data_IF_253417247838
#
_entry.id   IF_253417247838
#
_cell.length_a   1.000
_cell.length_b   1.000
_cell.length_c   1.000
_cell.angle_alpha   90.00
_cell.angle_beta   90.00
_cell.angle_gamma   90.00
#
_symmetry.space_group_name_H-M   'P 1'
#
loop_
_entity.id
_entity.type
_entity.pdbx_description
1 polymer ?
#
# COMPACT_ATOMS: atom_id res chain seq x y z
N UNK A 1 4.35 -50.11 -21.69
CA UNK A 1 3.63 -49.45 -21.54
C UNK A 1 3.77 -47.54 -21.77
N UNK A 2 2.61 -46.93 -22.03
CA UNK A 2 2.50 -46.01 -22.73
C UNK A 2 2.43 -46.07 -24.82
N UNK A 3 1.25 -46.35 -24.62
CA UNK A 3 0.89 -46.06 -26.39
C UNK A 3 -0.11 -45.48 -26.65
N UNK A 4 -0.92 -45.15 -25.27
CA UNK A 4 -2.42 -44.43 -25.16
C UNK A 4 -2.42 -43.11 -24.86
N UNK A 5 -1.66 -42.22 -25.25
CA UNK A 5 -1.93 -40.85 -24.97
C UNK A 5 -1.92 -40.08 -26.21
N UNK A 6 -1.35 -41.34 -27.56
CA UNK A 6 -1.74 -40.70 -28.84
C UNK A 6 -3.34 -40.76 -30.06
N UNK A 7 -3.69 -41.46 -28.56
CA UNK A 7 -5.52 -41.51 -29.40
C UNK A 7 -5.76 -40.18 -28.64
N UNK A 8 -7.11 -39.65 -30.08
CA UNK A 8 -7.49 -38.76 -30.02
C UNK A 8 -8.64 -38.89 -28.95
N UNK A 9 -8.89 -37.77 -28.22
CA UNK A 9 -9.92 -38.32 -27.03
C UNK A 9 -11.05 -38.11 -27.70
N UNK A 10 -11.87 -39.68 -27.29
CA UNK A 10 -12.73 -40.24 -27.51
C UNK A 10 -13.87 -38.93 -27.58
N UNK A 11 -14.77 -38.70 -28.34
CA UNK A 11 -16.44 -37.58 -28.32
C UNK A 11 -16.82 -37.60 -26.92
N UNK A 12 -16.56 -38.98 -26.25
CA UNK A 12 -17.18 -39.26 -24.71
C UNK A 12 -16.11 -38.53 -23.62
N UNK A 13 -15.29 -38.63 -24.09
CA UNK A 13 -14.08 -38.10 -22.73
C UNK A 13 -14.46 -36.41 -22.76
N UNK A 14 -14.61 -35.50 -23.96
CA UNK A 14 -14.38 -34.50 -24.76
C UNK A 14 -15.67 -33.78 -23.71
N UNK A 15 -16.71 -34.73 -24.22
CA UNK A 15 -18.43 -34.58 -23.41
C UNK A 15 -18.00 -33.85 -21.88
N UNK A 16 -17.42 -35.69 -21.16
CA UNK A 16 -17.14 -35.30 -19.82
C UNK A 16 -16.05 -34.28 -19.13
N UNK A 17 -15.24 -33.82 -19.73
CA UNK A 17 -14.51 -32.68 -19.41
C UNK A 17 -15.12 -31.62 -20.15
N UNK A 18 -16.46 -31.32 -20.68
CA UNK A 18 -17.23 -29.78 -20.93
C UNK A 18 -18.17 -29.75 -19.74
N UNK A 19 -18.62 -31.12 -19.23
CA UNK A 19 -19.36 -31.08 -17.97
C UNK A 19 -18.34 -30.93 -16.74
N UNK A 20 -17.35 -31.59 -16.78
CA UNK A 20 -16.85 -31.11 -16.11
C UNK A 20 -16.19 -29.57 -15.68
N UNK A 21 -16.22 -29.26 -16.89
CA UNK A 21 -15.84 -27.68 -16.44
C UNK A 21 -17.46 -26.72 -16.63
N UNK A 22 -18.34 -27.28 -16.50
CA UNK A 22 -19.80 -26.89 -16.31
C UNK A 22 -19.90 -26.81 -15.03
N UNK A 23 -19.22 -27.79 -14.29
CA UNK A 23 -19.57 -27.74 -12.98
C UNK A 23 -18.60 -26.85 -12.16
N UNK A 24 -17.55 -27.29 -12.45
CA UNK A 24 -16.52 -26.56 -12.06
C UNK A 24 -16.58 -24.73 -11.93
N UNK A 25 -17.15 -24.32 -13.07
CA UNK A 25 -17.70 -23.30 -12.84
C UNK A 25 -18.84 -22.92 -12.04
N UNK A 26 -19.93 -23.47 -12.23
CA UNK A 26 -21.20 -23.34 -11.21
C UNK A 26 -20.52 -23.53 -9.58
N UNK A 27 -19.45 -24.01 -9.29
CA UNK A 27 -18.96 -24.00 -7.88
C UNK A 27 -17.99 -22.81 -7.77
N UNK A 28 -17.20 -22.44 -8.42
CA UNK A 28 -16.57 -20.87 -8.91
C UNK A 28 -17.12 -20.00 -8.36
N UNK A 29 -18.36 -19.53 -9.35
CA UNK A 29 -19.59 -18.67 -8.57
C UNK A 29 -19.89 -18.56 -7.88
N UNK A 30 -20.18 -19.88 -7.16
CA UNK A 30 -21.14 -20.07 -5.91
C UNK A 30 -19.47 -19.35 -4.79
N UNK A 31 -18.72 -19.78 -5.02
CA UNK A 31 -17.63 -19.62 -4.21
C UNK A 31 -17.32 -17.78 -3.75
N UNK A 32 -16.98 -17.28 -5.39
CA UNK A 32 -16.86 -16.26 -5.99
C UNK A 32 -18.05 -14.98 -5.21
N UNK A 33 -19.31 -15.53 -4.88
CA UNK A 33 -20.17 -15.01 -4.35
C UNK A 33 -20.83 -15.21 -2.81
N UNK A 34 -19.90 -16.02 -2.56
CA UNK A 34 -19.48 -16.18 -0.81
C UNK A 34 -18.48 -15.38 -0.59
N UNK A 35 -17.44 -15.23 -1.50
CA UNK A 35 -16.30 -14.35 -0.76
C UNK A 35 -16.68 -13.08 -1.32
N UNK A 36 -17.61 -12.11 -2.22
CA UNK A 36 -17.45 -11.02 -2.51
C UNK A 36 -18.62 -10.98 -1.23
N UNK A 37 -19.35 -11.56 -0.34
CA UNK A 37 -20.44 -11.05 0.53
C UNK A 37 -19.50 -11.11 1.73
N UNK A 38 -18.35 -11.93 2.09
CA UNK A 38 -17.67 -11.80 3.22
C UNK A 38 -16.44 -10.65 3.16
N UNK A 39 -16.08 -9.95 1.93
CA UNK A 39 -15.40 -8.50 2.07
C UNK A 39 -16.40 -7.58 2.10
N UNK A 40 -17.59 -7.39 1.39
CA UNK A 40 -18.76 -6.75 1.94
C UNK A 40 -18.93 -6.55 3.10
N UNK A 41 -18.48 -7.99 4.15
CA UNK A 41 -18.88 -7.81 5.50
C UNK A 41 -18.05 -7.34 6.42
N UNK A 42 -16.36 -7.36 5.80
CA UNK A 42 -15.50 -6.91 6.13
C UNK A 42 -15.08 -5.57 6.18
N UNK A 43 -15.72 -4.94 5.38
CA UNK A 43 -15.78 -3.31 4.08
C UNK A 43 -16.65 -2.63 5.85
N UNK A 44 -17.35 -3.04 5.90
CA UNK A 44 -18.67 -2.78 6.49
C UNK A 44 -18.33 -2.49 7.96
N UNK A 45 -17.24 -4.07 8.41
CA UNK A 45 -16.85 -3.70 9.96
C UNK A 45 -15.94 -2.86 10.15
N UNK A 46 -14.76 -2.57 8.70
CA UNK A 46 -14.15 -1.30 8.74
C UNK A 46 -14.55 -0.13 8.78
N UNK A 47 -15.68 -0.03 8.00
CA UNK A 47 -16.11 1.53 8.31
C UNK A 47 -16.92 1.60 9.56
N UNK A 48 -17.61 0.50 10.28
CA UNK A 48 -18.11 0.77 11.44
C UNK A 48 -17.05 1.19 11.94
N UNK A 49 -15.65 0.45 12.57
CA UNK A 49 -14.39 1.07 13.01
C UNK A 49 -14.13 2.44 13.21
N UNK A 50 -14.03 3.04 11.67
CA UNK A 50 -13.84 4.12 11.32
C UNK A 50 -14.61 4.92 12.06
N UNK A 51 -16.26 4.98 11.54
CA UNK A 51 -16.95 5.42 12.49
C UNK A 51 -17.12 5.67 14.12
N UNK A 52 -16.56 4.63 14.70
CA UNK A 52 -16.71 4.49 15.90
C UNK A 52 -15.59 5.42 16.61
N UNK A 53 -14.44 5.33 15.74
CA UNK A 53 -13.04 6.43 16.22
C UNK A 53 -13.60 7.72 15.87
N UNK A 54 -13.89 7.55 14.68
CA UNK A 54 -14.14 9.16 14.63
C UNK A 54 -15.50 9.52 15.37
N UNK A 55 -16.05 9.14 15.92
CA UNK A 55 -17.48 9.44 17.09
C UNK A 55 -16.38 9.46 18.45
N UNK A 56 -15.21 8.76 18.84
CA UNK A 56 -14.85 8.78 19.39
C UNK A 56 -13.54 10.22 19.98
N UNK A 57 -13.16 10.41 18.38
CA UNK A 57 -12.92 11.95 17.99
C UNK A 57 -13.59 12.91 18.45
N UNK A 58 -14.60 12.59 17.76
CA UNK A 58 -15.50 14.16 17.88
C UNK A 58 -16.37 14.22 19.18
N UNK A 59 -15.95 13.31 20.11
CA UNK A 59 -16.05 13.08 21.78
C UNK A 59 -15.35 13.35 22.53
N UNK A 60 -14.05 13.65 22.56
CA UNK A 60 -13.44 14.38 22.94
C UNK A 60 -13.20 16.20 22.77
N UNK A 61 -13.23 16.45 24.11
CA UNK A 61 -13.57 18.36 24.21
C UNK A 61 -12.55 18.86 23.57
N UNK A 62 -12.49 19.68 22.73
CA UNK A 62 -11.49 20.17 22.58
C UNK A 62 -10.47 21.20 23.38
N UNK A 63 -9.08 20.87 23.15
CA UNK A 63 -7.96 21.56 24.45
C UNK A 63 -8.58 22.66 24.15
N UNK A 64 -9.09 23.78 24.68
CA UNK A 64 -9.29 25.29 24.69
C UNK A 64 -7.76 25.63 24.26
N UNK A 65 -7.39 26.38 23.36
CA UNK A 65 -6.25 26.91 22.78
C UNK A 65 -5.72 27.87 24.03
N UNK A 66 -4.81 27.91 24.57
CA UNK A 66 -4.15 28.72 25.14
C UNK A 66 -3.98 30.54 24.44
N UNK A 67 -4.56 31.06 24.84
CA UNK A 67 -4.79 32.91 24.17
C UNK A 67 -3.35 32.94 24.19
N UNK A 68 -2.92 33.88 23.15
CA UNK A 68 -1.70 34.53 22.66
C UNK A 68 -1.43 35.66 23.48
N UNK A 69 -0.37 35.57 24.62
CA UNK A 69 0.47 36.95 25.53
C UNK A 69 1.25 37.62 24.84
N UNK A 70 0.69 39.02 24.55
CA UNK A 70 2.23 39.52 23.48
C UNK A 70 2.75 40.77 24.83
N UNK A 71 3.68 40.56 25.43
CA UNK A 71 4.47 41.27 26.61
C UNK A 71 6.15 41.44 25.89
N UNK A 72 6.21 42.77 25.25
CA UNK A 72 7.87 43.60 25.34
C UNK A 72 8.78 42.99 25.94
N UNK A 73 9.80 43.14 25.14
CA UNK A 73 11.04 43.17 25.54
C UNK A 73 11.71 43.29 26.68
N UNK A 74 12.88 43.12 26.52
CA UNK A 74 14.87 43.68 27.18
C UNK A 74 15.37 42.47 26.76
N UNK A 75 16.43 42.25 26.14
CA UNK A 75 17.59 41.71 26.54
C UNK A 75 18.81 42.11 26.85
N UNK A 76 20.11 41.50 27.28
CA UNK A 76 20.79 40.50 28.18
C UNK A 76 21.89 40.88 29.48
N UNK A 77 22.01 40.48 30.17
CA UNK A 77 23.17 40.12 30.90
C UNK A 77 23.69 38.40 31.03
N UNK A 78 25.21 38.36 31.13
CA UNK A 78 26.00 37.20 30.40
C UNK A 78 26.98 37.21 31.86
N UNK A 79 26.62 36.04 32.75
CA UNK A 79 27.91 35.17 33.05
C UNK A 79 28.23 33.86 33.12
N UNK A 80 28.88 33.27 32.20
CA UNK A 80 29.78 31.89 32.56
C UNK A 80 30.64 31.15 33.43
N UNK A 81 31.26 29.73 33.88
CA UNK A 81 31.12 28.95 33.24
C UNK A 81 30.96 27.52 33.67
N UNK A 82 30.19 26.80 32.70
CA UNK A 82 30.44 25.28 33.07
C UNK A 82 30.39 24.81 31.57
N UNK A 83 31.49 24.04 30.91
CA UNK A 83 31.80 23.51 29.85
C UNK A 83 31.13 22.40 29.43
N UNK A 84 30.08 22.43 29.19
CA UNK A 84 29.01 21.76 28.65
C UNK A 84 29.14 21.91 26.65
N UNK A 85 30.03 20.99 26.02
CA UNK A 85 30.43 19.87 25.19
C UNK A 85 29.37 20.47 23.70
N UNK A 86 29.24 21.34 23.70
CA UNK A 86 28.37 22.20 22.83
C UNK A 86 29.65 22.57 21.40
N UNK A 87 30.61 22.52 22.21
CA UNK A 87 31.93 23.43 21.46
C UNK A 87 32.79 22.62 20.26
N UNK A 88 31.96 21.10 20.11
CA UNK A 88 32.40 20.40 18.23
C UNK A 88 31.24 21.37 17.66
N UNK A 89 31.57 22.11 17.52
CA UNK A 89 31.01 22.54 16.34
C UNK A 89 31.11 22.29 15.05
N UNK A 90 29.74 22.30 14.15
CA UNK A 90 29.38 22.42 12.64
C UNK A 90 30.65 22.11 11.76
N UNK A 91 31.66 22.61 11.90
CA UNK A 91 32.68 22.39 11.18
C UNK A 91 33.24 20.57 11.01
N UNK A 92 33.50 20.24 12.26
CA UNK A 92 33.80 18.82 12.76
C UNK A 92 33.15 17.99 12.25
N UNK A 93 31.64 18.29 12.39
CA UNK A 93 30.29 17.18 11.75
C UNK A 93 30.26 17.21 10.29
N UNK A 94 31.22 18.40 9.94
CA UNK A 94 31.10 18.53 8.16
C UNK A 94 32.04 18.23 7.26
N UNK A 95 32.89 17.66 8.31
CA UNK A 95 34.02 17.22 7.54
C UNK A 95 34.40 15.33 8.07
N UNK A 96 33.67 14.46 8.60
CA UNK A 96 33.60 13.66 9.49
C UNK A 96 32.31 12.62 9.09
N UNK A 97 31.10 13.02 8.41
CA UNK A 97 29.72 12.06 7.82
C UNK A 97 30.46 11.65 6.35
N UNK A 98 31.24 10.97 6.21
CA UNK A 98 31.60 9.84 5.05
C UNK A 98 31.74 8.60 6.08
N UNK A 99 29.84 8.15 6.00
CA UNK A 99 29.77 6.55 5.91
C UNK A 99 30.09 5.51 6.91
N UNK A 100 28.98 5.04 7.40
CA UNK A 100 28.94 3.27 6.54
C UNK A 100 27.49 3.03 6.57
N UNK A 101 27.33 2.68 5.09
CA UNK A 101 26.33 2.02 4.89
C UNK A 101 25.23 0.99 5.78
N UNK A 102 23.89 1.83 5.62
CA UNK A 102 22.98 1.34 5.59
C UNK A 102 22.64 1.25 4.19
N UNK A 103 22.74 0.64 3.11
CA UNK A 103 22.43 0.05 2.33
C UNK A 103 21.33 -0.54 1.92
N UNK A 104 20.26 0.46 1.65
CA UNK A 104 19.08 0.05 1.31
C UNK A 104 17.87 1.83 1.24
N UNK A 105 18.53 2.58 1.93
CA UNK A 105 17.46 4.24 1.73
C UNK A 105 18.15 4.79 1.05
N UNK A 106 17.67 4.65 -0.28
CA UNK A 106 17.76 5.90 -1.11
C UNK A 106 16.92 7.25 -0.66
N UNK A 107 17.65 8.53 -0.53
CA UNK A 107 16.26 9.52 0.28
C UNK A 107 15.71 10.08 -1.09
N UNK A 108 14.45 10.45 -0.84
CA UNK A 108 13.83 11.00 -1.58
C UNK A 108 12.45 10.82 -2.59
N UNK A 109 11.47 9.76 -2.38
CA UNK A 109 10.16 9.63 -2.03
C UNK A 109 9.56 9.21 -1.56
N UNK A 110 8.10 10.12 -1.09
CA UNK A 110 7.50 9.60 -0.34
C UNK A 110 6.60 8.18 -0.41
N UNK A 111 6.61 6.96 0.27
CA UNK A 111 6.04 5.75 0.25
C UNK A 111 4.76 5.36 -0.98
N UNK A 112 3.70 6.58 -0.55
CA UNK A 112 3.06 7.09 -1.02
C UNK A 112 2.82 7.12 -3.22
N UNK A 113 3.87 7.70 -3.05
CA UNK A 113 4.32 8.70 -4.34
C UNK A 113 4.72 7.02 -5.35
N UNK A 114 5.66 6.19 -4.97
CA UNK A 114 6.35 4.91 -5.40
C UNK A 114 5.22 4.24 -5.62
N UNK A 115 4.16 3.41 -4.20
CA UNK A 115 3.17 3.23 -4.47
C UNK A 115 2.45 3.47 -5.74
N UNK A 116 2.27 5.03 -6.20
CA UNK A 116 1.23 5.56 -7.20
C UNK A 116 1.95 4.99 -8.41
N UNK A 117 3.40 5.18 -8.41
CA UNK A 117 3.82 4.95 -9.74
C UNK A 117 3.99 3.71 -9.60
N UNK A 118 4.05 2.35 -8.95
CA UNK A 118 3.64 0.81 -9.26
C UNK A 118 2.53 0.98 -9.97
N UNK A 119 1.35 1.31 -9.16
CA UNK A 119 -0.04 0.68 -9.79
C UNK A 119 -0.03 1.87 -11.07
N UNK A 120 0.17 2.71 -11.55
CA UNK A 120 0.40 3.10 -12.78
C UNK A 120 1.07 2.86 -13.94
N UNK A 121 2.20 2.16 -13.76
CA UNK A 121 2.87 0.80 -14.49
C UNK A 121 2.08 -0.65 -14.59
N UNK A 122 1.55 -0.81 -13.85
CA UNK A 122 1.01 -2.35 -14.06
C UNK A 122 -0.44 -2.01 -14.66
N UNK A 123 -0.99 -0.91 -14.18
CA UNK A 123 -2.06 -0.41 -15.30
C UNK A 123 -1.87 -0.08 -16.81
N UNK A 124 -0.59 0.52 -16.92
CA UNK A 124 -0.47 0.80 -17.98
C UNK A 124 -0.36 -0.44 -19.02
N UNK A 125 0.73 -1.20 -18.04
CA UNK A 125 0.75 -2.86 -19.10
C UNK A 125 -0.38 -3.27 -19.34
N UNK A 126 -1.09 -3.56 -18.62
CA UNK A 126 -2.80 -4.15 -18.69
C UNK A 126 -3.54 -3.50 -19.84
N UNK A 127 -3.39 -2.28 -19.57
CA UNK A 127 -4.01 -1.14 -20.39
C UNK A 127 -3.25 -1.60 -22.08
N UNK A 128 -2.51 -1.54 -22.55
CA UNK A 128 -1.16 -1.66 -23.63
C UNK A 128 -1.97 -3.46 -23.53
N UNK A 129 -1.69 -4.37 -23.08
CA UNK A 129 -1.56 -5.87 -23.67
C UNK A 129 -3.52 -6.02 -23.79
N UNK A 130 -4.11 -5.44 -23.24
CA UNK A 130 -5.96 -5.31 -23.55
C UNK A 130 -6.22 -4.66 -25.04
N UNK A 131 -5.35 -3.31 -25.46
CA UNK A 131 -5.46 -2.53 -26.39
C UNK A 131 -4.94 -4.07 -27.51
N UNK A 132 -3.86 -4.29 -27.23
CA UNK A 132 -3.25 -5.00 -28.23
C UNK A 132 -4.01 -6.19 -28.64
N UNK A 133 -4.40 -7.43 -27.37
CA UNK A 133 -5.19 -8.79 -27.32
C UNK A 133 -6.44 -7.85 -28.73
N UNK A 134 -7.39 -6.78 -27.96
CA UNK A 134 -8.09 -6.47 -28.43
C UNK A 134 -8.03 -5.87 -29.80
N UNK A 135 -7.13 -5.10 -30.23
CA UNK A 135 -6.87 -5.20 -31.77
C UNK A 135 -6.39 -5.77 -32.80
N UNK A 136 -5.90 -7.12 -31.92
CA UNK A 136 -5.35 -8.46 -32.98
C UNK A 136 -6.57 -9.60 -32.52
N UNK A 137 -8.08 -8.96 -32.33
CA UNK A 137 -8.99 -9.77 -32.14
C UNK A 137 -9.19 -11.00 -31.67
N UNK A 138 -8.42 -10.81 -30.36
CA UNK A 138 -7.96 -12.32 -29.51
C UNK A 138 -8.91 -12.42 -28.49
N UNK A 139 -9.55 -11.18 -27.78
CA UNK A 139 -10.08 -10.80 -27.28
C UNK A 139 -11.57 -10.43 -27.81
#
# INVERSE_FOLDING_TARGET
>A
MAELESQPLSAEERAELEELRAEKARREEQEKARREREELAALRAERAKAEEAAAKVASVPAPAAPKPQPKKAARPKSVEPKPSRDEMTFAQRMVTSKEPMGENEIPGMAPAQKIIIVLALIAFVIFMGYTILTSMGLL
#
